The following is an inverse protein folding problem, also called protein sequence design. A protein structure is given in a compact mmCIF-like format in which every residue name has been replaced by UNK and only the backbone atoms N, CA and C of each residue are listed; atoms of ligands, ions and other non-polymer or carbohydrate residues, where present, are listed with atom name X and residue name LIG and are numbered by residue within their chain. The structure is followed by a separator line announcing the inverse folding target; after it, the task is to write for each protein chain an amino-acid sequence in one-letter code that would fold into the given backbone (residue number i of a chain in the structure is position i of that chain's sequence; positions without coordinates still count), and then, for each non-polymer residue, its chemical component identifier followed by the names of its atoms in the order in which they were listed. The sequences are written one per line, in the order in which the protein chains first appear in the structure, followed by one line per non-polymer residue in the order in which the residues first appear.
data_IF_906519942862
#
_entry.id   IF_906519942862
#
_cell.length_a   1.000
_cell.length_b   1.000
_cell.length_c   1.000
_cell.angle_alpha   90.00
_cell.angle_beta   90.00
_cell.angle_gamma   90.00
#
_symmetry.space_group_name_H-M   'P 1'
#
loop_
_entity.id
_entity.type
_entity.pdbx_description
1 polymer ?
#
# COMPACT_ATOMS: atom_id res chain seq x y z
N UNK A 1 19.08 -55.89 43.10
CA UNK A 1 17.69 -56.31 42.42
C UNK A 1 17.43 -54.81 42.69
N UNK A 2 16.41 -54.11 41.79
CA UNK A 2 15.80 -53.43 41.52
C UNK A 2 16.17 -52.19 41.18
N UNK A 3 16.67 -51.18 40.39
CA UNK A 3 15.99 -50.52 39.49
C UNK A 3 14.78 -49.17 39.69
N UNK A 4 15.19 -48.47 39.47
CA UNK A 4 14.28 -47.04 39.42
C UNK A 4 15.04 -45.43 39.20
N UNK A 5 14.57 -45.65 37.35
CA UNK A 5 14.66 -43.83 36.65
C UNK A 5 15.23 -43.29 37.32
N UNK A 6 16.53 -42.52 36.40
CA UNK A 6 16.42 -42.08 34.90
C UNK A 6 15.02 -41.58 34.95
N UNK A 7 15.03 -40.04 35.51
CA UNK A 7 14.31 -38.64 34.78
C UNK A 7 15.18 -37.59 34.25
N UNK A 8 15.52 -37.72 32.58
CA UNK A 8 15.50 -36.81 31.73
C UNK A 8 15.32 -35.28 32.33
N UNK A 9 16.88 -34.46 32.01
CA UNK A 9 17.18 -33.77 32.09
C UNK A 9 17.50 -33.34 30.49
N UNK A 10 16.88 -33.98 29.66
CA UNK A 10 16.99 -33.84 28.25
C UNK A 10 16.19 -32.58 27.98
N UNK A 11 16.58 -31.11 28.59
CA UNK A 11 15.92 -29.94 28.13
C UNK A 11 16.23 -30.08 26.95
N UNK A 12 15.54 -30.07 25.87
CA UNK A 12 15.04 -29.91 24.07
C UNK A 12 15.34 -29.12 23.39
N UNK A 13 16.83 -28.63 23.11
CA UNK A 13 17.20 -27.56 21.86
C UNK A 13 15.73 -27.62 21.09
N UNK A 14 14.92 -28.11 20.99
CA UNK A 14 13.92 -27.81 19.89
C UNK A 14 13.43 -25.92 19.87
N UNK A 15 14.62 -25.68 19.64
CA UNK A 15 14.29 -23.90 18.70
C UNK A 15 13.88 -24.52 17.23
N UNK A 16 12.73 -25.28 17.61
CA UNK A 16 11.80 -25.00 16.36
C UNK A 16 11.34 -23.50 15.62
N UNK A 17 12.21 -23.24 14.94
CA UNK A 17 11.81 -21.25 14.43
C UNK A 17 10.77 -21.78 13.23
N UNK A 18 9.43 -21.42 14.26
CA UNK A 18 8.14 -21.07 13.51
C UNK A 18 8.80 -19.97 12.21
N UNK A 19 9.62 -19.90 11.62
CA UNK A 19 9.62 -18.98 10.34
C UNK A 19 7.83 -18.78 9.89
N UNK A 20 7.65 -18.14 10.43
CA UNK A 20 6.25 -17.58 10.05
C UNK A 20 5.99 -16.89 8.88
N UNK A 21 5.72 -17.96 7.77
CA UNK A 21 5.49 -17.66 6.27
C UNK A 21 4.21 -16.80 6.55
N UNK A 22 5.00 -15.56 6.12
CA UNK A 22 4.18 -14.20 5.51
C UNK A 22 3.49 -14.14 4.26
N UNK A 23 2.45 -14.84 4.12
CA UNK A 23 1.40 -15.15 3.34
C UNK A 23 1.70 -13.70 2.92
N UNK A 24 1.87 -13.48 1.65
CA UNK A 24 2.23 -12.29 0.95
C UNK A 24 0.88 -11.68 0.57
N UNK A 25 0.13 -10.27 1.07
CA UNK A 25 -0.96 -10.28 1.23
C UNK A 25 -1.97 -10.43 -0.33
N UNK A 26 -3.13 -11.07 -0.06
CA UNK A 26 -4.09 -10.84 -1.91
C UNK A 26 -3.43 -9.77 -2.38
N UNK A 27 -3.62 -9.50 -3.40
CA UNK A 27 -3.54 -8.39 -4.14
C UNK A 27 -4.94 -8.40 -5.39
N UNK A 28 -6.13 -7.35 -5.46
CA UNK A 28 -7.12 -7.84 -5.85
C UNK A 28 -7.14 -6.78 -7.70
N UNK A 29 -7.34 -6.86 -8.39
CA UNK A 29 -7.20 -5.96 -9.81
C UNK A 29 -7.66 -6.79 -10.81
N UNK A 30 -8.56 -6.09 -11.79
CA UNK A 30 -9.44 -7.21 -12.90
C UNK A 30 -7.93 -6.49 -14.19
N UNK A 31 -8.01 -7.15 -15.11
CA UNK A 31 -7.15 -6.74 -16.61
C UNK A 31 -7.47 -5.55 -17.38
N UNK A 32 -8.35 -4.34 -16.94
CA UNK A 32 -8.43 -3.50 -16.96
C UNK A 32 -7.91 -2.51 -16.41
N UNK A 33 -7.15 -2.51 -14.90
CA UNK A 33 -6.48 -1.92 -14.16
C UNK A 33 -4.52 -2.53 -14.98
N UNK A 34 -4.48 -3.36 -15.59
CA UNK A 34 -3.62 -3.51 -16.32
C UNK A 34 -3.13 -2.57 -17.20
N UNK A 35 -4.43 -2.43 -17.99
CA UNK A 35 -4.37 -1.92 -19.40
C UNK A 35 -4.47 -0.41 -18.90
N UNK A 36 -5.08 0.29 -18.06
CA UNK A 36 -5.32 1.45 -17.71
C UNK A 36 -3.55 1.98 -16.84
N UNK A 37 -3.05 1.02 -16.37
CA UNK A 37 -1.56 1.33 -15.77
C UNK A 37 -0.64 1.29 -16.68
N UNK A 38 -0.24 0.70 -18.13
CA UNK A 38 0.04 0.40 -18.93
C UNK A 38 -0.07 1.84 -19.91
N UNK A 39 -1.70 1.97 -19.43
CA UNK A 39 -1.80 3.59 -20.42
C UNK A 39 -1.19 4.86 -19.89
N UNK A 40 -1.19 4.65 -18.53
CA UNK A 40 -0.36 5.47 -17.96
C UNK A 40 0.67 5.55 -17.78
N UNK A 41 1.97 3.97 -17.82
CA UNK A 41 3.37 4.07 -18.65
C UNK A 41 3.42 5.15 -19.19
N UNK A 42 2.45 5.37 -20.47
CA UNK A 42 2.61 5.62 -21.98
C UNK A 42 2.79 7.03 -21.78
N UNK A 43 1.33 7.47 -20.72
CA UNK A 43 0.90 8.75 -20.80
C UNK A 43 2.23 9.89 -19.86
N UNK A 44 2.66 9.12 -18.74
CA UNK A 44 3.78 9.78 -17.89
C UNK A 44 5.38 9.82 -18.44
N UNK A 45 5.58 8.74 -19.59
CA UNK A 45 6.62 8.60 -20.32
C UNK A 45 7.47 10.27 -20.64
N UNK A 46 8.56 10.56 -20.04
CA UNK A 46 9.15 12.03 -20.49
C UNK A 46 9.27 12.99 -19.33
N UNK A 47 7.76 12.62 -18.18
CA UNK A 47 7.72 13.30 -17.40
C UNK A 47 8.01 12.84 -16.23
N UNK A 48 8.90 11.59 -16.01
CA UNK A 48 8.92 12.02 -14.73
C UNK A 48 10.48 12.24 -13.99
N UNK A 49 10.96 12.93 -13.95
CA UNK A 49 12.23 13.95 -13.79
C UNK A 49 11.47 15.13 -12.93
N UNK A 50 10.55 15.49 -13.78
CA UNK A 50 9.69 16.39 -12.53
C UNK A 50 9.93 16.80 -11.64
N UNK A 51 10.10 18.03 -10.72
CA UNK A 51 9.32 17.76 -9.35
C UNK A 51 8.81 16.72 -8.79
N UNK A 52 8.46 16.54 -7.45
CA UNK A 52 7.37 15.22 -7.21
C UNK A 52 6.46 15.76 -6.78
N UNK A 53 5.75 17.43 -6.71
CA UNK A 53 4.68 18.21 -6.28
C UNK A 53 3.95 18.01 -7.81
N UNK A 54 4.77 18.57 -9.25
CA UNK A 54 4.42 18.93 -10.35
C UNK A 54 3.85 17.44 -11.09
N UNK A 55 4.72 16.32 -10.27
CA UNK A 55 4.92 15.10 -10.96
C UNK A 55 3.38 14.41 -10.57
N UNK A 56 3.15 14.56 -9.13
CA UNK A 56 1.74 14.60 -8.92
C UNK A 56 0.63 14.90 -8.93
N UNK A 57 0.87 16.38 -10.07
CA UNK A 57 -0.29 16.91 -10.23
C UNK A 57 -0.63 16.44 -11.79
N UNK A 58 0.22 16.22 -12.44
CA UNK A 58 0.30 15.57 -13.87
C UNK A 58 -0.35 14.14 -13.18
N UNK A 59 -0.01 13.42 -13.00
CA UNK A 59 -0.60 11.99 -12.60
C UNK A 59 -1.96 12.07 -12.11
N UNK A 60 -2.25 13.54 -11.33
CA UNK A 60 -3.76 13.39 -11.08
C UNK A 60 -4.85 13.78 -12.40
N UNK A 61 -3.99 14.75 -13.38
CA UNK A 61 -4.99 14.80 -14.91
C UNK A 61 -5.12 13.65 -15.70
N UNK A 62 -4.23 12.44 -15.49
CA UNK A 62 -4.47 11.34 -16.15
C UNK A 62 -6.02 10.51 -15.64
N UNK A 63 -6.19 11.22 -14.48
CA UNK A 63 -7.34 10.11 -13.96
C UNK A 63 -8.91 11.56 -13.77
N UNK A 64 -8.54 12.58 -14.96
CA UNK A 64 -9.43 13.53 -15.26
C UNK A 64 -10.71 12.57 -16.27
N UNK A 65 -12.16 12.54 -15.48
CA UNK A 65 -13.32 11.94 -16.10
C UNK A 65 -13.38 10.52 -15.55
N UNK A 66 -12.91 10.18 -14.70
CA UNK A 66 -12.97 8.55 -13.85
C UNK A 66 -14.12 8.64 -13.81
N UNK A 67 -15.10 7.73 -13.59
CA UNK A 67 -16.68 7.91 -12.78
C UNK A 67 -16.07 8.23 -10.92
N UNK A 68 -16.89 8.44 -10.39
CA UNK A 68 -17.04 8.78 -8.80
C UNK A 68 -17.65 7.48 -8.43
N UNK A 69 -17.21 6.28 -7.20
CA UNK A 69 -17.84 4.73 -7.15
C UNK A 69 -17.07 5.14 -5.28
N UNK A 70 -18.41 4.65 -4.69
CA UNK A 70 -17.96 4.46 -2.91
C UNK A 70 -17.22 3.17 -2.98
N UNK A 71 -17.13 2.69 -2.06
CA UNK A 71 -16.94 0.95 -1.46
C UNK A 71 -16.27 0.33 -2.60
N UNK A 72 -15.58 0.66 -3.24
CA UNK A 72 -14.82 0.01 -4.11
C UNK A 72 -13.69 -1.03 -3.75
N UNK A 73 -13.10 -0.95 -2.37
CA UNK A 73 -12.70 -1.82 -1.42
C UNK A 73 -12.97 -2.63 -0.48
N UNK A 74 -14.25 -2.93 -0.69
CA UNK A 74 -14.92 -3.54 0.39
C UNK A 74 -15.16 -4.78 -0.20
N UNK A 75 -13.95 -5.68 0.09
CA UNK A 75 -13.96 -7.11 -0.29
C UNK A 75 -13.74 -8.34 0.75
N UNK A 76 -13.78 -9.85 0.81
CA UNK A 76 -13.53 -10.32 1.85
C UNK A 76 -12.39 -11.81 1.42
N UNK A 77 -11.69 -11.95 1.77
CA UNK A 77 -11.17 -11.36 3.17
C UNK A 77 -10.05 -10.05 2.52
N UNK A 78 -9.98 -9.34 3.29
CA UNK A 78 -9.18 -8.15 3.49
C UNK A 78 -7.82 -8.19 2.60
N UNK A 79 -7.60 -7.40 1.44
CA UNK A 79 -6.27 -7.20 0.94
C UNK A 79 -6.36 -5.93 0.33
N UNK A 80 -4.92 -5.71 -1.01
CA UNK A 80 -5.13 -5.06 -1.80
C UNK A 80 -5.69 -4.59 -2.84
N UNK A 81 -6.77 -3.93 -2.92
CA UNK A 81 -7.59 -3.68 -4.24
C UNK A 81 -7.12 -2.70 -4.69
N UNK A 82 -6.38 -2.82 -5.90
CA UNK A 82 -6.40 -1.81 -6.54
C UNK A 82 -7.73 -1.76 -8.19
N UNK A 83 -7.87 -0.73 -7.90
CA UNK A 83 -9.16 -0.14 -9.01
C UNK A 83 -8.89 1.14 -9.37
N UNK A 84 -8.27 0.80 -11.35
CA UNK A 84 -8.09 2.26 -11.30
C UNK A 84 -9.23 2.46 -12.58
N UNK A 85 -10.14 1.89 -12.07
CA UNK A 85 -11.53 2.58 -13.23
C UNK A 85 -12.40 3.33 -12.49
N UNK A 86 -12.47 2.98 -11.05
CA UNK A 86 -13.57 4.26 -10.78
C UNK A 86 -12.96 4.40 -9.49
N UNK A 87 -13.14 5.40 -8.86
CA UNK A 87 -12.29 5.92 -8.07
C UNK A 87 -13.31 6.44 -6.62
N UNK A 88 -13.36 6.94 -5.35
CA UNK A 88 -13.56 7.62 -4.72
C UNK A 88 -12.28 8.93 -3.97
N UNK A 89 -13.18 10.04 -3.24
CA UNK A 89 -11.96 10.93 -2.81
C UNK A 89 -10.29 10.36 -2.45
N UNK A 90 -10.44 9.21 -1.74
CA UNK A 90 -9.68 8.03 -0.76
C UNK A 90 -8.66 7.29 -1.92
N UNK A 91 -9.21 6.55 -2.74
CA UNK A 91 -8.88 5.95 -3.39
C UNK A 91 -7.73 6.96 -4.99
N UNK A 92 -8.82 7.85 -5.26
CA UNK A 92 -7.95 8.60 -5.60
C UNK A 92 -6.41 9.39 -5.14
N UNK A 93 -6.81 9.83 -4.11
CA UNK A 93 -5.56 10.44 -3.63
C UNK A 93 -4.37 9.42 -3.37
N UNK A 94 -4.71 8.34 -3.33
CA UNK A 94 -3.98 7.36 -2.73
C UNK A 94 -2.88 6.73 -4.07
N UNK A 95 -3.88 6.62 -4.86
CA UNK A 95 -3.41 6.02 -6.79
C UNK A 95 -2.56 6.93 -6.74
N UNK A 96 -2.87 8.72 -7.19
CA UNK A 96 -2.50 9.54 -7.60
C UNK A 96 -0.72 9.42 -6.94
N UNK A 97 -0.49 9.47 -5.74
CA UNK A 97 0.69 9.15 -5.38
C UNK A 97 1.49 8.37 -5.36
N UNK A 98 0.83 7.31 -5.14
CA UNK A 98 1.25 6.38 -5.37
C UNK A 98 2.20 5.92 -6.82
N UNK A 99 1.33 6.39 -7.87
CA UNK A 99 1.65 6.15 -8.98
C UNK A 99 3.03 7.45 -9.37
N UNK A 100 3.03 8.58 -8.83
CA UNK A 100 3.96 9.12 -9.25
C UNK A 100 5.08 8.78 -8.46
N UNK A 101 4.60 8.35 -7.46
CA UNK A 101 6.37 7.73 -6.64
C UNK A 101 6.94 6.17 -7.77
N UNK A 102 6.31 6.17 -8.02
CA UNK A 102 6.68 4.59 -8.52
C UNK A 102 6.91 5.10 -10.22
N UNK A 103 6.79 6.14 -10.40
CA UNK A 103 7.22 6.99 -11.98
C UNK A 103 8.60 7.71 -11.32
N UNK A 104 8.78 8.38 -10.52
CA UNK A 104 9.75 9.09 -9.61
C UNK A 104 11.37 8.09 -9.17
N UNK A 105 10.77 6.73 -8.71
CA UNK A 105 11.63 5.91 -8.19
C UNK A 105 12.19 5.03 -9.53
N UNK A 106 11.36 5.61 -11.20
CA UNK A 106 12.32 5.27 -12.18
C UNK A 106 12.41 3.49 -12.02
N UNK A 107 11.33 2.67 -11.28
CA UNK A 107 11.08 1.46 -11.21
C UNK A 107 9.70 1.81 -11.72
N UNK A 108 9.02 1.84 -13.03
CA UNK A 108 7.38 2.20 -13.11
C UNK A 108 6.97 0.75 -13.97
N UNK A 109 6.94 0.00 -12.63
CA UNK A 109 6.41 -1.44 -12.60
C UNK A 109 4.84 -1.82 -11.64
N UNK A 110 4.14 -2.30 -12.31
CA UNK A 110 2.90 -2.79 -11.23
C UNK A 110 3.25 -3.17 -9.98
N UNK A 111 3.96 -4.00 -10.04
CA UNK A 111 4.47 -4.36 -8.43
C UNK A 111 4.92 -3.09 -7.72
N UNK A 112 5.81 -2.41 -8.45
CA UNK A 112 5.95 -1.51 -7.46
C UNK A 112 5.05 -0.46 -6.81
N UNK A 113 4.02 -0.45 -8.07
CA UNK A 113 2.87 0.59 -7.94
C UNK A 113 2.27 0.05 -6.39
N UNK A 114 1.75 -0.91 -6.75
CA UNK A 114 1.19 -2.07 -5.74
C UNK A 114 2.13 -1.70 -4.50
N UNK A 115 3.40 -1.96 -4.05
CA UNK A 115 3.97 -1.69 -3.30
C UNK A 115 3.91 -0.55 -2.55
N UNK A 116 4.08 0.61 -3.22
CA UNK A 116 3.69 2.09 -2.74
C UNK A 116 2.36 2.13 -2.08
N UNK A 117 1.47 1.65 -2.72
CA UNK A 117 -0.14 1.87 -2.73
C UNK A 117 -0.21 1.34 -1.49
N UNK A 118 0.34 -0.15 -0.53
CA UNK A 118 0.26 -0.68 0.30
C UNK A 118 0.91 -0.06 1.51
N UNK A 119 1.86 0.68 1.33
CA UNK A 119 2.61 1.08 2.34
C UNK A 119 1.85 2.70 2.69
N UNK A 120 1.42 3.18 1.52
CA UNK A 120 0.00 4.30 1.96
C UNK A 120 -1.18 4.14 2.82
N UNK A 121 -1.71 2.75 2.24
CA UNK A 121 -3.29 2.60 2.50
C UNK A 121 -3.02 1.87 3.49
N UNK A 122 -2.05 1.36 4.33
CA UNK A 122 -2.09 0.53 5.84
C UNK A 122 -0.77 0.64 6.63
N UNK A 123 -1.08 0.24 7.64
CA UNK A 123 -0.52 0.95 9.03
C UNK A 123 0.88 -0.31 8.79
N UNK A 124 1.84 0.95 9.09
CA UNK A 124 3.04 -0.36 8.55
C UNK A 124 3.53 -1.29 7.50
N UNK A 125 2.69 -0.73 6.69
CA UNK A 125 2.22 -1.32 5.38
C UNK A 125 1.92 -3.07 5.38
N UNK A 126 0.83 -3.06 6.50
CA UNK A 126 0.89 -4.61 6.91
C UNK A 126 -0.56 -5.05 6.47
N UNK A 127 -0.77 -5.94 6.03
CA UNK A 127 -2.38 -6.42 5.82
C UNK A 127 -2.86 -8.02 6.34
N UNK A 128 -2.98 -8.04 7.40
CA UNK A 128 -4.16 -9.28 8.56
C UNK A 128 -5.54 -8.90 8.18
N UNK A 129 -5.85 -7.75 8.66
CA UNK A 129 -7.18 -7.77 8.53
C UNK A 129 -7.97 -6.53 7.77
N UNK A 130 -9.12 -5.98 8.19
CA UNK A 130 -9.88 -4.64 7.91
C UNK A 130 -9.11 -3.84 8.68
N UNK A 131 -8.46 -3.92 10.01
CA UNK A 131 -8.47 -2.91 10.92
C UNK A 131 -7.02 -2.50 10.63
N UNK A 132 -5.79 -3.30 9.74
CA UNK A 132 -4.99 -2.46 9.33
C UNK A 132 -4.83 -1.09 8.19
N UNK A 133 -6.29 -1.24 7.85
CA UNK A 133 -6.42 0.19 6.63
C UNK A 133 -6.87 0.84 7.54
N UNK A 134 -5.84 2.24 6.86
CA UNK A 134 -6.23 3.61 7.59
C UNK A 134 -7.52 4.35 7.03
N UNK A 135 -8.51 3.70 7.92
CA UNK A 135 -10.15 4.07 7.61
C UNK A 135 -10.10 5.98 8.11
N UNK A 136 -9.31 6.02 9.13
CA UNK A 136 -9.32 7.97 9.62
C UNK A 136 -8.53 8.47 9.07
N UNK A 137 -8.88 9.90 8.37
CA UNK A 137 -7.98 10.65 7.94
C UNK A 137 -7.12 10.81 8.62
N UNK A 138 -7.47 11.21 10.04
CA UNK A 138 -6.55 11.59 10.87
C UNK A 138 -5.51 10.84 11.08
N UNK A 139 -5.33 9.68 11.33
CA UNK A 139 -4.42 8.24 11.47
C UNK A 139 -4.28 8.26 10.38
N UNK A 140 -5.17 8.06 9.34
CA UNK A 140 -4.08 8.30 7.95
C UNK A 140 -2.72 9.46 7.74
N UNK A 141 -3.28 10.42 7.93
CA UNK A 141 -2.21 11.39 8.29
C UNK A 141 -0.89 11.26 9.40
N UNK A 142 -1.10 10.89 10.84
CA UNK A 142 -0.40 10.77 11.65
C UNK A 142 0.32 9.47 10.78
N UNK A 143 -0.35 8.13 10.56
CA UNK A 143 0.88 7.42 10.29
C UNK A 143 1.31 7.72 9.08
N UNK A 144 1.26 8.34 7.98
CA UNK A 144 1.88 8.69 6.93
C UNK A 144 2.95 9.68 7.02
N UNK A 145 2.81 10.50 8.24
CA UNK A 145 3.71 11.37 8.64
C UNK A 145 5.35 10.85 9.26
N UNK A 146 4.66 9.94 10.67
CA UNK A 146 5.41 9.21 10.93
C UNK A 146 6.26 7.88 10.04
N UNK A 147 5.89 7.56 8.59
CA UNK A 147 6.15 7.27 7.69
C UNK A 147 7.28 8.36 6.47
N UNK A 148 6.95 9.24 6.95
CA UNK A 148 7.64 10.34 6.55
C UNK A 148 7.38 10.94 4.63
N UNK A 149 6.25 10.71 4.92
CA UNK A 149 5.56 10.65 3.49
C UNK A 149 4.71 12.04 3.37
N UNK A 150 3.94 12.23 4.40
CA UNK A 150 3.57 13.62 4.52
C UNK A 150 3.83 14.16 5.75
N UNK A 151 4.00 15.98 5.89
CA UNK A 151 3.95 16.55 6.82
C UNK A 151 2.82 17.88 7.00
N UNK A 152 2.01 17.67 8.07
CA UNK A 152 0.97 18.82 7.97
C UNK A 152 1.63 20.21 8.03
N UNK A 153 1.23 21.29 7.08
CA UNK A 153 1.31 22.28 6.92
C UNK A 153 0.30 23.27 7.91
N UNK A 154 -0.54 22.41 8.43
CA UNK A 154 -1.84 23.55 8.71
C UNK A 154 -1.00 24.17 10.11
N UNK A 155 -0.61 23.43 10.90
CA UNK A 155 0.08 24.70 12.36
C UNK A 155 0.89 25.82 11.49
N UNK A 156 1.52 25.28 10.93
CA UNK A 156 2.73 26.71 9.89
C UNK A 156 1.62 27.41 8.80
N UNK A 157 0.24 27.77 8.48
CA UNK A 157 -0.50 28.23 8.00
C UNK A 157 -1.74 28.52 8.84
N UNK A 158 -2.08 28.83 10.36
CA UNK A 158 -2.70 29.35 11.35
C UNK A 158 -3.47 28.43 11.49
N UNK A 159 -3.97 27.59 11.27
CA UNK A 159 -4.08 26.52 12.44
C UNK A 159 -5.95 26.27 11.19
#
# INVERSE_FOLDING_TARGET
MKKLLLSIFFVSLFCSTFAQMANKPAIYYQPEDINIFNKYVVYIQGKTDLPADELIVETAKFFLGVPYVANTMEIEPEGLVVNLRELDCTTFLETVYALAMTAKSKNLTFDNFCSKLQWLRYRDGLISDYTDRLHYTSDWIDENQNKGIVKSIAQSAGG
#
